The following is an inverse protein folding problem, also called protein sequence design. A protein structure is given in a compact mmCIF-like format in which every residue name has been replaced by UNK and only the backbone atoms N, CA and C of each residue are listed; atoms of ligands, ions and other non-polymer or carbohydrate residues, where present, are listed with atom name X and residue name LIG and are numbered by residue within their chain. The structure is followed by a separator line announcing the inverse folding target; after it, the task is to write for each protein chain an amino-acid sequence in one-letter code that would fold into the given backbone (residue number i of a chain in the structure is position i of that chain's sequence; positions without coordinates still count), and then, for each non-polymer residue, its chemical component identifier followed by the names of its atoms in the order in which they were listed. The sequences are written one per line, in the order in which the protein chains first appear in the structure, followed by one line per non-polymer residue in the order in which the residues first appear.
data_IF_229137806098
#
_entry.id   IF_229137806098
#
_cell.length_a   1.000
_cell.length_b   1.000
_cell.length_c   1.000
_cell.angle_alpha   90.00
_cell.angle_beta   90.00
_cell.angle_gamma   90.00
#
_symmetry.space_group_name_H-M   'P 1'
#
loop_
_entity.id
_entity.type
_entity.pdbx_description
1 polymer ?
#
# COMPACT_ATOMS: atom_id res chain seq x y z
N UNK A 1 -7.41 38.90 -12.27
CA UNK A 1 -7.13 37.53 -11.39
C UNK A 1 -7.22 36.07 -11.97
N UNK A 2 -5.79 36.07 -12.74
CA UNK A 2 -5.53 35.26 -14.08
C UNK A 2 -4.50 34.08 -13.14
N UNK A 3 -4.15 33.83 -12.21
CA UNK A 3 -3.22 33.57 -11.37
C UNK A 3 -4.01 31.82 -10.43
N UNK A 4 -5.64 32.03 -10.49
CA UNK A 4 -6.25 30.66 -9.15
C UNK A 4 -6.72 29.90 -10.25
N UNK A 5 -6.59 30.17 -11.38
CA UNK A 5 -7.48 28.67 -12.57
C UNK A 5 -6.23 27.72 -13.18
N UNK A 6 -5.29 28.16 -13.21
CA UNK A 6 -3.94 27.41 -12.91
C UNK A 6 -3.39 26.61 -11.69
N UNK A 7 -3.91 27.01 -10.55
CA UNK A 7 -3.15 26.27 -9.54
C UNK A 7 -4.87 24.90 -8.70
N UNK A 8 -6.19 25.62 -9.70
CA UNK A 8 -6.94 24.66 -9.34
C UNK A 8 -6.85 23.72 -10.36
N UNK A 9 -6.03 23.70 -11.73
CA UNK A 9 -5.87 22.61 -12.81
C UNK A 9 -4.76 22.06 -12.03
N UNK A 10 -4.23 22.54 -11.65
CA UNK A 10 -2.78 21.65 -10.90
C UNK A 10 -3.23 20.48 -9.96
N UNK A 11 -4.40 21.39 -9.15
CA UNK A 11 -4.54 20.47 -7.81
C UNK A 11 -5.65 19.28 -8.47
N UNK A 12 -6.53 19.31 -9.62
CA UNK A 12 -7.31 18.11 -10.23
C UNK A 12 -6.42 16.95 -11.20
N UNK A 13 -4.89 17.84 -11.36
CA UNK A 13 -4.69 17.19 -12.03
C UNK A 13 -3.41 15.71 -10.87
N UNK A 14 -3.09 16.43 -9.68
CA UNK A 14 -2.37 16.01 -8.27
C UNK A 14 -3.56 15.00 -7.99
N UNK A 15 -4.75 15.33 -7.94
CA UNK A 15 -5.70 14.37 -7.30
C UNK A 15 -6.23 13.26 -7.80
N UNK A 16 -6.03 13.62 -9.20
CA UNK A 16 -6.34 12.04 -10.24
C UNK A 16 -5.11 11.47 -10.04
N UNK A 17 -3.58 11.96 -9.78
CA UNK A 17 -2.68 10.80 -9.90
C UNK A 17 -2.80 10.37 -8.62
N UNK A 18 -3.35 11.20 -7.15
CA UNK A 18 -3.28 10.31 -6.02
C UNK A 18 -4.16 9.11 -5.97
N UNK A 19 -5.83 9.60 -6.92
CA UNK A 19 -6.89 8.58 -6.55
C UNK A 19 -6.46 7.09 -6.68
N UNK A 20 -5.74 6.39 -7.25
CA UNK A 20 -5.36 5.24 -7.19
C UNK A 20 -4.82 4.38 -5.87
N UNK A 21 -3.54 5.86 -4.96
CA UNK A 21 -3.73 5.33 -3.52
C UNK A 21 -4.40 5.76 -2.61
N UNK A 22 -5.61 6.43 -2.50
CA UNK A 22 -7.23 6.48 -2.30
C UNK A 22 -7.49 5.12 -1.66
N UNK A 23 -7.46 4.18 -2.93
CA UNK A 23 -7.85 2.97 -2.98
C UNK A 23 -7.19 2.08 -2.37
N UNK A 24 -6.29 1.88 -3.10
CA UNK A 24 -4.79 0.81 -3.04
C UNK A 24 -4.49 1.06 -1.26
N UNK A 25 -3.95 1.48 -0.49
CA UNK A 25 -3.69 1.63 0.65
C UNK A 25 -4.77 1.60 2.00
N UNK A 26 -6.05 1.97 1.66
CA UNK A 26 -7.10 1.55 2.57
C UNK A 26 -7.53 -0.07 2.46
N UNK A 27 -7.26 -0.95 1.25
CA UNK A 27 -7.89 -1.98 1.16
C UNK A 27 -6.62 -2.46 1.91
N UNK A 28 -5.52 -2.17 1.44
CA UNK A 28 -4.41 -2.58 2.14
C UNK A 28 -4.74 -2.99 3.90
N UNK A 29 -5.24 -1.76 4.54
CA UNK A 29 -5.09 -1.67 5.84
C UNK A 29 -6.47 -2.35 6.14
N UNK A 30 -7.17 -2.82 4.99
CA UNK A 30 -9.05 -3.57 5.20
C UNK A 30 -8.17 -4.58 5.07
N UNK A 31 -7.23 -5.34 5.19
CA UNK A 31 -6.88 -6.39 4.70
C UNK A 31 -6.77 -7.30 5.74
N UNK A 32 -6.67 -6.52 7.20
CA UNK A 32 -6.49 -7.31 8.59
C UNK A 32 -7.84 -8.28 8.89
N UNK A 33 -9.12 -7.12 8.03
CA UNK A 33 -10.50 -8.13 8.32
C UNK A 33 -11.56 -8.42 6.93
N UNK A 34 -10.84 -8.04 5.65
CA UNK A 34 -11.30 -8.39 4.64
C UNK A 34 -11.01 -10.07 4.12
N UNK A 35 -11.76 -10.87 4.02
CA UNK A 35 -10.98 -11.79 3.17
C UNK A 35 -10.25 -11.83 1.93
N UNK A 36 -9.75 -12.68 1.66
CA UNK A 36 -9.27 -13.08 0.18
C UNK A 36 -9.45 -14.33 -0.42
N UNK A 37 -8.95 -14.51 -1.84
CA UNK A 37 -9.44 -15.50 -2.52
C UNK A 37 -9.28 -16.61 -1.85
N UNK A 38 -8.55 -17.45 -1.00
CA UNK A 38 -8.50 -18.41 -0.14
C UNK A 38 -9.78 -18.42 0.93
N UNK A 39 -10.53 -17.28 1.23
CA UNK A 39 -11.42 -17.23 2.38
C UNK A 39 -11.13 -17.03 4.11
N UNK A 40 -9.79 -16.86 4.30
CA UNK A 40 -9.24 -16.44 5.49
C UNK A 40 -9.31 -14.66 4.99
N UNK A 41 -9.30 -13.86 6.07
CA UNK A 41 -8.78 -12.37 5.81
C UNK A 41 -7.46 -12.11 4.93
N UNK A 42 -6.99 -10.98 4.25
CA UNK A 42 -5.70 -11.00 3.77
C UNK A 42 -4.37 -11.06 4.28
N UNK A 43 -4.58 -10.41 5.52
CA UNK A 43 -3.69 -10.72 6.95
C UNK A 43 -4.36 -11.75 7.92
N UNK A 44 -3.55 -12.95 7.86
CA UNK A 44 -4.39 -14.00 8.22
C UNK A 44 -3.37 -15.05 9.32
N UNK A 45 -3.51 -15.73 10.00
CA UNK A 45 -2.18 -16.37 10.86
C UNK A 45 -2.71 -17.74 10.15
N UNK A 46 -4.07 -17.98 9.57
CA UNK A 46 -3.57 -19.11 8.76
C UNK A 46 -4.53 -19.32 7.48
N UNK A 47 -3.40 -19.24 6.77
CA UNK A 47 -3.71 -19.30 5.29
C UNK A 47 -3.23 -20.81 4.67
N UNK A 48 -4.47 -21.53 4.41
CA UNK A 48 -4.08 -23.00 3.28
C UNK A 48 -3.27 -22.94 2.71
N UNK A 49 -2.17 -23.77 2.56
CA UNK A 49 -1.21 -24.03 1.67
C UNK A 49 -0.27 -25.24 1.92
N UNK A 50 0.12 -25.84 0.77
CA UNK A 50 1.02 -27.28 0.95
C UNK A 50 0.68 -28.03 1.89
N UNK A 51 -1.10 -28.38 2.35
CA UNK A 51 -1.07 -29.32 3.22
C UNK A 51 -1.42 -28.72 4.48
N UNK A 52 -1.03 -27.65 4.90
CA UNK A 52 -1.06 -26.79 6.44
C UNK A 52 -1.62 -25.42 6.21
N UNK A 53 -0.97 -24.61 7.33
CA UNK A 53 -1.18 -23.07 7.16
C UNK A 53 0.15 -22.61 7.72
N UNK A 54 0.02 -21.20 6.86
CA UNK A 54 0.75 -20.36 6.82
C UNK A 54 0.05 -18.99 7.43
N UNK A 55 1.11 -18.28 8.49
CA UNK A 55 0.90 -17.11 8.48
C UNK A 55 1.82 -16.11 8.07
N UNK A 56 0.86 -14.98 7.51
CA UNK A 56 1.61 -13.76 7.31
C UNK A 56 1.72 -12.34 8.27
N UNK A 57 1.82 -12.55 9.04
CA UNK A 57 1.68 -11.54 10.50
C UNK A 57 2.69 -12.06 11.14
N UNK A 58 3.16 -10.38 11.69
CA UNK A 58 3.97 -10.19 12.63
C UNK A 58 3.31 -9.44 13.77
N UNK A 59 3.24 -10.08 15.20
CA UNK A 59 3.05 -9.78 16.06
C UNK A 59 1.48 -10.33 16.50
N UNK A 60 0.58 -9.64 17.39
CA UNK A 60 -0.56 -10.36 17.64
C UNK A 60 -1.84 -9.73 17.64
N UNK A 61 -2.12 -9.25 16.00
CA UNK A 61 -4.01 -8.65 16.08
C UNK A 61 -4.68 -8.33 16.77
N UNK A 62 -4.88 -8.83 17.81
CA UNK A 62 -5.89 -8.97 19.22
C UNK A 62 -5.13 -8.13 19.94
N UNK A 63 -4.39 -7.85 20.60
CA UNK A 63 -3.62 -7.27 21.65
C UNK A 63 -2.80 -5.74 20.75
N UNK A 64 -2.32 -5.83 19.94
CA UNK A 64 -1.75 -5.07 18.63
C UNK A 64 -2.21 -3.85 17.71
N UNK A 65 -2.35 -3.01 18.76
CA UNK A 65 -3.42 -1.52 17.92
C UNK A 65 -2.97 -0.76 16.98
N UNK A 66 -1.73 -0.49 16.94
CA UNK A 66 -0.68 0.60 16.61
C UNK A 66 -0.83 0.84 15.04
N UNK A 67 -0.38 1.87 14.05
CA UNK A 67 -0.49 2.06 12.77
C UNK A 67 0.16 1.06 12.57
N UNK A 68 -0.69 0.62 11.39
CA UNK A 68 -0.12 -1.15 10.63
C UNK A 68 1.59 -0.21 9.85
N UNK A 69 1.80 -1.37 9.72
CA UNK A 69 3.30 -1.78 8.39
C UNK A 69 3.32 -3.26 7.93
N UNK A 70 3.56 -2.48 6.83
CA UNK A 70 3.40 -3.82 6.05
C UNK A 70 4.79 -4.01 5.04
N UNK A 71 5.33 -5.23 4.97
CA UNK A 71 6.31 -5.87 4.14
C UNK A 71 5.70 -6.53 2.71
N UNK A 72 6.40 -5.71 1.19
CA UNK A 72 6.00 -6.39 0.44
C UNK A 72 7.02 -6.83 -0.50
N UNK A 73 6.79 -7.68 -1.40
CA UNK A 73 7.28 -8.48 -2.33
C UNK A 73 6.47 -7.38 -3.43
N UNK A 74 7.67 -7.00 -4.22
CA UNK A 74 7.19 -6.37 -5.39
C UNK A 74 7.72 -6.88 -6.88
N UNK A 75 8.93 -7.61 -6.77
CA UNK A 75 9.16 -8.78 -7.59
C UNK A 75 8.44 -9.89 -8.32
N UNK A 76 7.33 -9.96 -7.44
CA UNK A 76 6.64 -11.13 -7.81
C UNK A 76 5.43 -10.38 -9.55
N UNK A 77 5.38 -11.46 -10.26
CA UNK A 77 4.23 -11.38 -11.33
C UNK A 77 3.14 -10.43 -10.64
N UNK A 78 3.08 -11.15 -9.67
CA UNK A 78 1.07 -11.13 -8.83
C UNK A 78 1.62 -10.46 -7.66
N UNK A 79 1.54 -8.96 -7.94
CA UNK A 79 1.60 -8.25 -6.52
C UNK A 79 0.17 -8.38 -5.67
N UNK A 80 0.41 -8.19 -3.87
CA UNK A 80 -0.30 -8.08 -3.47
C UNK A 80 -2.03 -7.39 -3.75
N UNK A 81 -1.35 -6.20 -3.95
CA UNK A 81 -2.91 -5.23 -4.42
C UNK A 81 -2.55 -5.15 -5.53
N UNK A 82 -4.11 -5.32 -6.50
CA UNK A 82 -4.09 -5.48 -7.84
C UNK A 82 -4.93 -4.02 -8.31
N UNK A 83 -3.67 -3.10 -8.68
CA UNK A 83 -4.69 -1.95 -9.57
C UNK A 83 -5.68 -1.99 -10.64
N UNK A 84 -6.90 -2.16 -10.88
CA UNK A 84 -8.11 -2.55 -12.16
C UNK A 84 -8.10 -1.40 -12.45
N UNK A 85 -7.71 -0.77 -13.63
CA UNK A 85 -8.06 0.41 -14.44
C UNK A 85 -8.92 -0.01 -15.67
N UNK A 86 -10.27 0.48 -15.35
CA UNK A 86 -11.52 -0.25 -16.25
C UNK A 86 -11.45 0.99 -17.33
N UNK A 87 -11.89 2.14 -16.90
CA UNK A 87 -11.56 3.60 -17.82
C UNK A 87 -10.27 4.52 -17.40
N UNK A 88 -9.98 4.88 -18.48
CA UNK A 88 -8.71 6.39 -18.17
C UNK A 88 -9.59 7.47 -17.76
N UNK A 89 -8.99 7.85 -16.39
CA UNK A 89 -9.05 9.48 -16.16
C UNK A 89 -9.11 10.19 -17.04
N UNK A 90 -10.31 10.54 -17.76
CA UNK A 90 -9.97 11.79 -18.90
C UNK A 90 -10.67 12.87 -18.42
N UNK A 91 -10.00 13.93 -18.87
CA UNK A 91 -10.16 15.42 -18.36
C UNK A 91 -11.49 16.47 -19.40
N UNK A 92 -12.25 16.46 -18.73
CA UNK A 92 -13.51 17.35 -19.72
C UNK A 92 -13.89 18.33 -19.78
N UNK A 93 -13.91 19.19 -20.29
CA UNK A 93 -13.69 20.98 -19.99
C UNK A 93 -15.06 21.13 -21.02
N UNK A 94 -16.19 21.96 -20.55
CA UNK A 94 -17.09 22.48 -20.72
C UNK A 94 -16.80 24.05 -21.16
N UNK A 95 -15.99 24.24 -22.23
CA UNK A 95 -15.46 25.62 -21.95
C UNK A 95 -16.12 26.54 -23.01
N UNK A 96 -16.64 25.79 -23.89
CA UNK A 96 -17.36 26.78 -25.08
C UNK A 96 -18.57 27.18 -24.86
N UNK A 97 -18.27 28.91 -25.88
CA UNK A 97 -19.57 29.65 -25.35
C UNK A 97 -20.45 29.50 -26.16
N UNK A 98 -20.56 28.11 -26.74
CA UNK A 98 -21.77 27.60 -27.71
C UNK A 98 -22.77 26.73 -26.61
N UNK A 99 -21.92 26.41 -25.58
CA UNK A 99 -22.54 25.10 -24.61
C UNK A 99 -24.07 26.06 -24.19
N UNK A 100 -25.01 25.43 -24.20
CA UNK A 100 -26.51 25.83 -23.53
C UNK A 100 -25.94 26.07 -21.45
N UNK A 101 -25.28 25.46 -21.06
CA UNK A 101 -25.00 25.70 -20.12
C UNK A 101 -24.64 26.96 -19.66
N UNK A 102 -23.33 27.24 -20.56
CA UNK A 102 -22.22 28.43 -20.37
C UNK A 102 -23.08 29.68 -20.87
N UNK A 103 -23.85 28.85 -21.90
CA UNK A 103 -25.18 30.45 -22.19
C UNK A 103 -26.40 30.56 -21.02
N UNK A 104 -26.55 29.87 -20.23
CA UNK A 104 -27.95 30.01 -19.82
C UNK A 104 -27.09 30.07 -17.88
N UNK A 105 -26.02 29.96 -17.54
CA UNK A 105 -25.58 29.74 -16.25
C UNK A 105 -24.17 30.90 -16.11
N UNK A 106 -23.56 31.27 -17.54
CA UNK A 106 -22.53 32.01 -17.31
C UNK A 106 -21.44 31.13 -16.12
N UNK A 107 -20.76 30.41 -16.68
CA UNK A 107 -20.20 29.52 -15.88
C UNK A 107 -19.61 28.10 -16.83
N UNK A 108 -18.43 27.91 -16.74
CA UNK A 108 -17.73 26.63 -17.53
C UNK A 108 -17.26 25.74 -16.63
N UNK A 109 -17.62 24.36 -17.05
CA UNK A 109 -17.68 23.29 -16.15
C UNK A 109 -15.87 22.74 -16.74
N UNK A 110 -15.42 22.26 -15.49
CA UNK A 110 -13.99 21.28 -15.50
C UNK A 110 -14.20 19.73 -14.52
N UNK A 111 -14.28 18.89 -15.09
CA UNK A 111 -13.98 17.97 -14.80
C UNK A 111 -13.42 16.49 -14.87
N UNK A 112 -13.41 15.63 -14.03
CA UNK A 112 -12.68 14.25 -14.36
C UNK A 112 -13.65 13.02 -14.76
N UNK A 113 -13.74 12.26 -15.93
CA UNK A 113 -14.05 11.32 -15.38
C UNK A 113 -13.67 10.01 -16.10
N UNK A 114 -13.51 8.70 -14.66
CA UNK A 114 -12.91 7.49 -14.66
C UNK A 114 -13.34 6.31 -14.22
N UNK A 115 -12.64 5.32 -14.21
CA UNK A 115 -12.92 4.07 -13.73
C UNK A 115 -11.92 3.30 -13.35
N UNK A 116 -11.73 3.10 -12.08
CA UNK A 116 -10.83 2.13 -11.51
C UNK A 116 -11.37 1.00 -10.27
N UNK A 117 -10.53 0.09 -10.06
CA UNK A 117 -10.82 -0.50 -8.81
C UNK A 117 -9.96 -1.13 -8.48
N UNK A 118 -10.09 -1.46 -6.91
CA UNK A 118 -8.53 -3.01 -6.44
C UNK A 118 -9.20 -3.65 -6.03
N UNK A 119 -7.83 -4.68 -5.77
CA UNK A 119 -8.64 -5.67 -5.31
C UNK A 119 -7.41 -6.71 -4.71
N UNK A 120 -7.52 -7.71 -3.62
CA UNK A 120 -6.28 -8.53 -3.44
C UNK A 120 -6.01 -9.19 -4.54
N UNK A 121 -4.47 -9.38 -4.15
CA UNK A 121 -3.59 -10.23 -5.50
C UNK A 121 -3.59 -11.41 -4.37
N UNK A 122 -2.17 -11.85 -4.33
CA UNK A 122 -1.31 -13.26 -3.35
C UNK A 122 -0.83 -12.39 -2.20
N UNK A 123 -1.40 -12.97 -0.98
CA UNK A 123 -1.58 -12.91 -0.06
C UNK A 123 0.03 -13.44 0.88
N UNK A 124 0.53 -14.30 -0.02
CA UNK A 124 2.22 -14.92 0.41
C UNK A 124 2.91 -13.82 0.03
N UNK A 125 3.03 -12.63 -0.40
CA UNK A 125 3.27 -11.53 -1.27
C UNK A 125 3.14 -10.14 -0.30
N UNK A 126 2.94 -10.72 0.71
CA UNK A 126 2.76 -9.45 1.53
C UNK A 126 2.52 -9.79 3.33
N UNK A 127 3.42 -8.99 3.76
CA UNK A 127 3.43 -9.46 5.32
C UNK A 127 2.50 -7.82 5.97
N UNK A 128 2.02 -8.33 7.08
CA UNK A 128 1.24 -7.50 7.98
C UNK A 128 1.72 -7.06 8.77
N UNK A 129 1.40 -5.95 9.95
CA UNK A 129 1.91 -5.97 11.63
C UNK A 129 1.09 -4.77 11.83
N UNK A 130 0.62 -4.78 13.27
CA UNK A 130 0.72 -3.71 13.92
C UNK A 130 0.93 -3.40 15.43
N UNK A 131 2.45 -4.69 15.44
CA UNK A 131 3.08 -4.26 16.26
C UNK A 131 3.90 -2.85 16.43
N UNK A 132 4.68 -2.65 17.31
CA UNK A 132 5.57 -1.42 16.65
C UNK A 132 7.19 -1.83 16.18
N UNK A 133 7.31 -0.87 15.01
CA UNK A 133 7.85 -1.35 13.82
C UNK A 133 9.55 -1.50 14.63
N UNK A 134 10.36 -2.62 15.08
CA UNK A 134 11.23 -2.47 15.83
C UNK A 134 12.36 -3.82 14.92
N UNK A 135 13.50 -3.36 14.92
CA UNK A 135 14.12 -4.49 13.85
C UNK A 135 14.31 -6.11 14.01
N UNK A 136 13.63 -6.04 15.57
CA UNK A 136 13.13 -7.60 15.44
C UNK A 136 11.65 -8.21 14.99
N UNK A 137 10.86 -7.19 14.62
CA UNK A 137 9.85 -7.28 14.29
C UNK A 137 9.92 -7.42 13.10
N UNK A 138 10.87 -6.52 11.99
CA UNK A 138 11.02 -6.26 10.72
C UNK A 138 11.49 -7.72 10.51
N UNK A 139 13.11 -8.22 10.71
CA UNK A 139 13.78 -9.75 10.81
C UNK A 139 12.61 -10.91 10.77
N UNK A 140 11.39 -10.48 11.72
CA UNK A 140 10.09 -11.53 12.36
C UNK A 140 9.25 -11.73 10.38
N UNK A 141 9.30 -10.25 9.79
CA UNK A 141 8.32 -10.30 8.58
C UNK A 141 8.99 -10.40 7.67
N UNK A 142 10.60 -10.55 7.37
CA UNK A 142 11.33 -10.89 6.89
C UNK A 142 11.27 -12.83 6.71
N UNK A 143 11.41 -12.94 6.89
CA UNK A 143 11.37 -14.61 7.42
C UNK A 143 9.74 -15.19 7.54
N UNK A 144 9.25 -14.51 7.58
CA UNK A 144 8.02 -14.87 7.50
C UNK A 144 7.57 -15.40 5.69
N UNK A 145 8.08 -14.14 4.88
CA UNK A 145 7.98 -14.12 3.80
C UNK A 145 9.17 -15.27 3.15
N UNK A 146 10.29 -15.11 3.34
CA UNK A 146 11.12 -16.32 3.10
C UNK A 146 11.09 -17.49 3.50
N UNK A 147 10.17 -17.84 4.49
CA UNK A 147 9.78 -18.64 4.90
C UNK A 147 8.62 -19.69 4.99
N UNK A 148 8.18 -18.76 3.56
CA UNK A 148 6.97 -20.19 2.86
C UNK A 148 7.63 -20.72 1.86
N UNK A 149 6.95 -22.07 1.92
CA UNK A 149 7.32 -23.39 0.93
C UNK A 149 6.24 -23.51 0.19
N UNK A 150 6.83 -24.45 -0.77
CA UNK A 150 5.95 -24.74 -2.32
C UNK A 150 5.19 -26.16 -1.30
N UNK A 151 4.53 -27.05 -1.79
CA UNK A 151 4.13 -28.57 -1.53
C UNK A 151 5.46 -29.53 -1.73
N UNK A 152 5.91 -28.93 -2.84
CA UNK A 152 7.37 -29.85 -2.78
C UNK A 152 8.62 -29.74 -1.98
N UNK A 153 8.15 -28.84 -1.18
CA UNK A 153 9.20 -28.40 0.07
C UNK A 153 10.01 -27.35 -0.26
N UNK A 154 10.36 -26.92 -1.71
CA UNK A 154 11.06 -26.06 -2.08
C UNK A 154 10.44 -24.68 -1.74
N UNK A 155 11.06 -23.58 -1.46
CA UNK A 155 10.85 -21.87 -0.98
C UNK A 155 9.92 -21.74 -2.58
N UNK A 156 8.95 -20.35 -1.49
CA UNK A 156 8.35 -19.84 -3.18
C UNK A 156 9.07 -19.22 -4.18
N UNK A 157 9.93 -18.59 -2.93
CA UNK A 157 11.15 -17.60 -3.84
C UNK A 157 10.67 -16.15 -3.33
N UNK A 158 9.83 -15.89 -2.26
CA UNK A 158 9.04 -14.57 -1.78
C UNK A 158 10.64 -13.73 -1.26
N UNK A 159 10.94 -12.63 -2.16
CA UNK A 159 11.52 -11.42 -1.17
C UNK A 159 10.81 -10.54 -0.83
N UNK A 160 11.42 -9.60 0.26
CA UNK A 160 10.88 -8.58 0.98
C UNK A 160 11.51 -7.21 -0.28
N UNK A 161 10.89 -6.55 -0.80
CA UNK A 161 11.55 -5.25 -1.78
C UNK A 161 11.51 -3.90 -1.24
N UNK A 162 10.10 -4.10 -0.48
CA UNK A 162 9.32 -2.71 -0.26
C UNK A 162 8.58 -3.14 1.61
N UNK A 163 8.97 -1.93 2.21
CA UNK A 163 8.52 -1.23 2.70
C UNK A 163 7.31 -0.03 3.23
N UNK A 164 6.01 -0.92 3.41
CA UNK A 164 4.95 0.51 3.36
C UNK A 164 4.60 0.56 4.86
N UNK A 165 4.57 2.22 5.01
CA UNK A 165 4.37 2.57 6.39
C UNK A 165 3.59 3.86 6.31
N UNK A 166 2.84 4.18 7.45
CA UNK A 166 2.09 5.54 7.89
C UNK A 166 3.07 6.90 8.29
N UNK A 167 2.30 7.49 8.51
CA UNK A 167 3.38 8.70 9.58
C UNK A 167 3.52 8.49 10.74
N UNK A 168 3.09 7.45 11.21
CA UNK A 168 3.56 7.55 13.14
C UNK A 168 5.06 6.35 12.27
N UNK A 169 4.66 5.43 11.63
CA UNK A 169 6.07 4.21 11.73
C UNK A 169 7.17 5.19 10.23
N UNK A 170 6.94 6.01 10.21
CA UNK A 170 7.83 7.01 9.14
C UNK A 170 9.33 6.85 9.63
N UNK A 171 9.56 7.55 10.85
CA UNK A 171 10.99 7.96 11.94
C UNK A 171 11.37 6.66 11.95
N UNK A 172 10.63 5.08 12.33
CA UNK A 172 10.94 4.12 12.70
C UNK A 172 11.75 3.33 11.37
N UNK A 173 11.18 3.26 10.25
CA UNK A 173 11.27 2.94 9.04
C UNK A 173 12.59 3.48 8.57
N UNK A 174 12.74 4.84 8.71
CA UNK A 174 13.79 5.38 8.36
C UNK A 174 15.32 5.14 9.24
N UNK A 175 14.83 5.08 10.84
CA UNK A 175 16.06 4.62 11.38
C UNK A 175 16.42 2.88 11.10
N UNK A 176 15.88 2.41 10.84
CA UNK A 176 15.68 0.58 10.00
C UNK A 176 17.20 0.58 8.87
N UNK A 177 16.22 1.24 7.93
CA UNK A 177 16.67 0.70 6.42
C UNK A 177 17.38 2.15 5.59
N UNK A 178 17.25 3.19 6.05
CA UNK A 178 17.94 4.70 5.92
C UNK A 178 19.41 4.96 6.43
N UNK A 179 18.94 4.37 7.77
CA UNK A 179 20.43 4.98 8.48
C UNK A 179 21.28 3.72 8.34
N UNK A 180 22.93 5.01 8.27
CA UNK A 180 24.18 3.79 7.86
C UNK A 180 24.56 3.22 8.98
N UNK A 181 24.36 4.13 10.10
CA UNK A 181 24.93 3.87 11.25
C UNK A 181 23.39 3.47 12.56
N UNK A 182 23.82 2.45 13.21
CA UNK A 182 22.74 2.23 14.78
C UNK A 182 23.19 2.88 15.61
N UNK A 183 22.35 3.41 16.76
CA UNK A 183 22.84 3.88 18.03
C UNK A 183 23.83 3.32 18.68
N UNK A 184 25.48 4.04 18.86
CA UNK A 184 26.37 3.47 19.36
C UNK A 184 27.45 3.57 18.56
N UNK A 185 27.13 4.05 17.29
CA UNK A 185 28.18 3.75 15.72
C UNK A 185 28.42 3.04 15.08
N UNK A 186 28.06 1.47 15.25
CA UNK A 186 28.22 0.40 14.09
C UNK A 186 27.22 0.51 12.85
N UNK A 187 27.89 0.10 12.27
CA UNK A 187 27.22 -0.47 10.52
C UNK A 187 26.06 -0.76 11.05
N UNK A 188 24.89 -0.25 10.29
CA UNK A 188 23.29 -0.99 10.26
C UNK A 188 23.84 -1.76 8.86
N UNK A 189 23.32 -3.36 9.26
CA UNK A 189 23.27 -4.18 7.84
C UNK A 189 21.86 -4.31 7.33
N UNK A 190 20.80 -3.58 7.90
CA UNK A 190 19.78 -2.99 6.83
C UNK A 190 19.45 -1.86 6.39
N UNK A 191 20.81 -1.15 5.88
CA UNK A 191 20.84 -0.55 5.54
C UNK A 191 20.85 -0.66 3.60
N UNK A 192 19.63 0.37 3.44
CA UNK A 192 18.68 0.36 2.07
C UNK A 192 18.86 -1.45 2.01
N UNK A 193 18.03 -2.13 2.54
CA UNK A 193 17.62 -3.62 2.43
C UNK A 193 16.67 -3.64 1.15
N UNK A 194 15.49 -2.23 2.03
CA UNK A 194 14.52 -2.28 1.18
C UNK A 194 13.84 -0.75 0.84
N UNK A 195 13.22 -0.64 -0.32
CA UNK A 195 12.25 0.57 -0.32
C UNK A 195 12.07 0.98 0.35
N UNK A 196 11.62 2.88 0.89
CA UNK A 196 10.59 2.90 2.11
C UNK A 196 9.38 3.34 0.97
N UNK A 197 8.24 2.95 1.22
CA UNK A 197 6.96 3.85 0.45
C UNK A 197 6.46 4.53 1.72
N UNK A 198 6.11 5.47 1.88
CA UNK A 198 5.72 6.35 3.03
C UNK A 198 4.09 7.20 2.52
N UNK A 199 2.96 6.58 2.74
CA UNK A 199 2.23 7.01 2.50
C UNK A 199 1.27 7.36 3.40
N UNK A 200 0.21 9.09 3.94
CA UNK A 200 -0.75 9.26 4.17
C UNK A 200 -1.41 8.90 4.39
N UNK A 201 -2.05 7.68 3.49
CA UNK A 201 -3.28 6.71 3.21
C UNK A 201 -3.09 5.52 4.14
N UNK A 202 -2.13 5.37 5.12
CA UNK A 202 -2.15 4.31 5.56
C UNK A 202 -2.43 4.81 7.23
N UNK A 203 -3.52 4.42 7.68
CA UNK A 203 -4.07 4.98 8.78
C UNK A 203 -4.27 3.33 9.92
N UNK A 204 -4.43 4.17 11.22
CA UNK A 204 -4.53 2.88 12.16
C UNK A 204 -6.13 2.57 11.94
N UNK A 205 -6.23 1.35 11.63
CA UNK A 205 -8.27 0.79 11.61
C UNK A 205 -8.63 1.24 13.11
N UNK A 206 -9.89 2.10 12.96
CA UNK A 206 -11.02 1.93 13.83
C UNK A 206 -11.52 0.65 14.51
#
# INVERSE_FOLDING_TARGET
QIGQYSVIAQAFGQQVAEFPDTLSFPLLVAGFSTLCFDGQNFFDTDHPMAGGTYSNIVGDIATDKGEPWFLIDESQVLKPILYQKRRAFNFQALDDLSSEHTFKNNEFLYGVDGRCNVGFGFWQTACGSRAPLTVANYEAAVKVLQGMKRDSGSPLGIRPTTLVVGPNNRAAAKKIIDAMLVDGGNSNIYYKDVEIVDSPFITTPA
#
